data_IF_942219543618
#
_entry.id   IF_942219543618
#
_cell.length_a   1.000
_cell.length_b   1.000
_cell.length_c   1.000
_cell.angle_alpha   90.00
_cell.angle_beta   90.00
_cell.angle_gamma   90.00
#
_symmetry.space_group_name_H-M   'P 1'
#
loop_
_entity.id
_entity.type
_entity.pdbx_description
1 polymer ?
#
# COMPACT_ATOMS: atom_id res chain seq x y z
N UNK A 1 -33.65 5.33 -20.58
CA UNK A 1 -32.18 5.03 -21.07
C UNK A 1 -32.13 4.02 -22.07
N UNK A 2 -31.16 4.10 -23.84
CA UNK A 2 -31.53 3.14 -24.30
C UNK A 2 -30.22 2.03 -23.76
N UNK A 3 -30.63 0.92 -23.73
CA UNK A 3 -29.55 0.13 -23.45
C UNK A 3 -28.36 -0.86 -24.66
N UNK A 4 -27.38 -0.02 -24.47
CA UNK A 4 -25.86 -0.36 -25.72
C UNK A 4 -25.52 -1.35 -25.57
N UNK A 5 -26.37 -2.17 -25.63
CA UNK A 5 -25.81 -3.66 -25.61
C UNK A 5 -25.18 -4.16 -24.14
N UNK A 6 -24.89 -3.56 -23.30
CA UNK A 6 -23.64 -3.96 -22.04
C UNK A 6 -24.98 -4.39 -20.82
N UNK A 7 -24.86 -4.98 -20.47
CA UNK A 7 -25.47 -5.96 -19.27
C UNK A 7 -24.84 -4.69 -18.33
N UNK A 8 -25.60 -4.31 -17.00
CA UNK A 8 -25.55 -3.79 -15.74
C UNK A 8 -24.63 -5.24 -15.29
N UNK A 9 -23.56 -4.63 -14.23
CA UNK A 9 -22.89 -5.61 -13.51
C UNK A 9 -22.63 -5.52 -12.25
N UNK A 10 -23.07 -6.42 -11.42
CA UNK A 10 -23.48 -6.48 -9.98
C UNK A 10 -21.55 -5.77 -9.26
N UNK A 11 -21.67 -4.91 -8.62
CA UNK A 11 -20.35 -4.39 -7.63
C UNK A 11 -20.93 -4.91 -6.92
N UNK A 12 -19.62 -5.78 -5.86
CA UNK A 12 -20.08 -6.30 -4.49
C UNK A 12 -18.85 -6.21 -3.45
N UNK A 13 -19.05 -5.08 -2.47
CA UNK A 13 -18.17 -4.67 -2.00
C UNK A 13 -17.69 -5.35 -0.53
N UNK A 14 -16.58 -5.86 -0.95
CA UNK A 14 -15.79 -6.43 0.67
C UNK A 14 -14.90 -5.56 1.38
N UNK A 15 -14.30 -5.97 2.34
CA UNK A 15 -13.89 -5.32 2.92
C UNK A 15 -13.02 -6.08 3.85
N UNK A 16 -11.81 -6.69 3.01
CA UNK A 16 -10.73 -8.00 3.63
C UNK A 16 -9.44 -8.09 2.95
N UNK A 17 -8.64 -8.29 3.48
CA UNK A 17 -7.11 -8.88 3.11
C UNK A 17 -6.66 -10.17 2.99
N UNK A 18 -7.51 -10.75 2.43
CA UNK A 18 -7.87 -11.73 1.23
C UNK A 18 -7.35 -11.55 -0.01
N UNK A 19 -6.43 -12.27 -0.24
CA UNK A 19 -5.50 -12.47 -1.53
C UNK A 19 -6.43 -12.49 -2.91
N UNK A 20 -5.90 -12.04 -4.00
CA UNK A 20 -6.17 -11.89 -5.37
C UNK A 20 -5.86 -13.12 -5.98
N UNK A 21 -5.91 -13.22 -7.23
CA UNK A 21 -4.66 -13.96 -8.53
C UNK A 21 -3.16 -14.03 -7.73
N UNK A 22 -2.29 -14.80 -8.07
CA UNK A 22 -1.30 -15.32 -7.82
C UNK A 22 -1.06 -14.02 -6.73
N UNK A 23 -1.44 -14.16 -5.05
CA UNK A 23 -1.17 -13.90 -3.89
C UNK A 23 -1.05 -12.30 -3.90
N UNK A 24 -1.62 -11.61 -4.67
CA UNK A 24 -1.43 -9.82 -4.94
C UNK A 24 -2.76 -9.71 -3.68
N UNK A 25 -2.66 -8.45 -2.59
CA UNK A 25 -3.21 -7.70 -2.38
C UNK A 25 -3.82 -6.90 -3.69
N UNK A 26 -5.52 -6.84 -3.60
CA UNK A 26 -6.63 -6.36 -4.08
C UNK A 26 -7.63 -4.71 -3.93
N UNK A 27 -7.29 -3.84 -4.83
CA UNK A 27 -8.62 -3.01 -4.47
C UNK A 27 -9.65 -3.35 -5.43
N UNK A 28 -9.71 -4.24 -5.98
CA UNK A 28 -10.55 -4.71 -7.20
C UNK A 28 -10.69 -6.12 -7.65
N UNK A 29 -11.66 -6.95 -7.95
CA UNK A 29 -11.37 -8.11 -8.48
C UNK A 29 -12.51 -8.36 -9.43
N UNK A 30 -12.22 -8.61 -10.89
CA UNK A 30 -13.46 -9.16 -11.39
C UNK A 30 -13.52 -10.65 -11.74
N UNK A 31 -14.60 -11.22 -11.63
CA UNK A 31 -14.57 -12.89 -11.64
C UNK A 31 -15.29 -13.25 -12.61
N UNK A 32 -14.38 -14.18 -13.40
CA UNK A 32 -15.36 -15.12 -14.66
C UNK A 32 -16.31 -16.01 -13.85
N UNK A 33 -15.60 -16.62 -12.35
CA UNK A 33 -16.60 -17.85 -12.26
C UNK A 33 -17.77 -17.15 -11.82
N UNK A 34 -18.09 -15.93 -10.72
CA UNK A 34 -19.34 -15.37 -10.70
C UNK A 34 -19.67 -14.10 -11.44
N UNK A 35 -19.23 -13.44 -12.63
CA UNK A 35 -19.50 -12.02 -13.78
C UNK A 35 -19.76 -11.03 -12.60
N UNK A 36 -18.72 -11.06 -11.44
CA UNK A 36 -19.26 -10.20 -10.43
C UNK A 36 -18.03 -9.10 -10.31
N UNK A 37 -17.78 -8.19 -10.20
CA UNK A 37 -17.16 -7.04 -9.48
C UNK A 37 -17.04 -7.10 -8.13
N UNK A 38 -15.76 -7.55 -7.54
CA UNK A 38 -15.68 -7.19 -6.28
C UNK A 38 -14.95 -6.00 -5.79
N UNK A 39 -15.36 -5.39 -5.12
CA UNK A 39 -15.13 -3.99 -4.63
C UNK A 39 -14.27 -3.81 -3.01
N UNK A 40 -12.99 -3.56 -3.00
CA UNK A 40 -12.27 -4.04 -1.64
C UNK A 40 -12.06 -2.31 -0.87
N UNK A 41 -12.84 -2.15 -0.62
CA UNK A 41 -13.31 -1.05 0.71
C UNK A 41 -12.07 -1.12 1.39
N UNK A 42 -11.67 -2.06 2.23
CA UNK A 42 -10.28 -2.23 2.99
C UNK A 42 -8.91 -1.67 2.46
N UNK A 43 -8.79 -1.88 0.58
CA UNK A 43 -7.76 -1.20 0.06
C UNK A 43 -7.98 0.00 -0.98
N UNK A 44 -9.52 0.61 -0.77
CA UNK A 44 -10.41 1.88 -1.50
C UNK A 44 -10.07 3.03 -0.50
N UNK A 45 -8.75 3.92 -0.69
CA UNK A 45 -8.63 4.43 0.44
C UNK A 45 -9.50 5.75 0.49
N UNK A 46 -10.19 6.12 -0.81
CA UNK A 46 -10.91 7.36 -1.09
C UNK A 46 -11.87 7.18 -1.69
N UNK A 47 -12.86 8.18 -2.29
CA UNK A 47 -14.22 8.07 -2.90
C UNK A 47 -13.20 8.17 -4.33
N UNK A 48 -12.18 8.65 -4.48
CA UNK A 48 -11.27 8.67 -5.80
C UNK A 48 -10.65 7.79 -6.11
N UNK A 49 -10.28 6.62 -5.42
CA UNK A 49 -9.54 5.22 -5.18
C UNK A 49 -11.08 3.77 -5.69
N UNK A 50 -12.15 4.16 -5.27
CA UNK A 50 -13.47 3.44 -5.22
C UNK A 50 -13.74 3.43 -6.56
N UNK A 51 -13.79 4.93 -7.01
CA UNK A 51 -14.46 5.30 -8.50
C UNK A 51 -13.15 4.63 -9.80
N UNK A 52 -12.06 4.79 -9.09
CA UNK A 52 -10.98 4.31 -10.07
C UNK A 52 -11.44 2.56 -9.91
N UNK A 53 -11.08 1.94 -9.33
CA UNK A 53 -10.98 0.76 -9.28
C UNK A 53 -12.73 0.12 -9.50
N UNK A 54 -13.75 0.78 -9.39
CA UNK A 54 -15.09 0.35 -9.81
C UNK A 54 -15.09 0.78 -11.33
N UNK A 55 -14.37 1.63 -11.92
CA UNK A 55 -14.54 1.79 -13.36
C UNK A 55 -13.21 0.72 -14.30
N UNK A 56 -12.31 0.49 -13.18
CA UNK A 56 -11.65 -0.69 -13.72
C UNK A 56 -11.94 -2.02 -13.93
N UNK A 57 -12.93 -2.51 -13.15
CA UNK A 57 -13.55 -3.51 -12.64
C UNK A 57 -14.45 -3.79 -14.00
N UNK A 58 -15.29 -2.67 -13.85
CA UNK A 58 -16.24 -2.37 -14.87
C UNK A 58 -15.85 -2.44 -16.40
N UNK A 59 -14.81 -2.42 -16.55
CA UNK A 59 -14.32 -2.27 -18.18
C UNK A 59 -14.04 -3.91 -18.39
N UNK A 60 -13.47 -4.34 -17.16
CA UNK A 60 -13.40 -6.48 -17.14
C UNK A 60 -14.34 -6.36 -17.48
N UNK A 61 -15.39 -6.69 -17.25
CA UNK A 61 -17.02 -7.19 -16.83
C UNK A 61 -17.39 -6.70 -18.23
N UNK A 62 -16.90 -5.41 -18.79
CA UNK A 62 -18.10 -5.19 -20.31
C UNK A 62 -16.88 -6.11 -21.26
N UNK A 63 -15.56 -6.31 -20.83
CA UNK A 63 -14.83 -7.15 -21.63
C UNK A 63 -15.49 -8.50 -21.87
N UNK A 64 -15.66 -9.26 -20.88
CA UNK A 64 -16.07 -10.30 -20.49
C UNK A 64 -17.26 -10.77 -20.60
N UNK A 65 -18.28 -10.18 -21.32
CA UNK A 65 -19.60 -9.99 -21.68
C UNK A 65 -19.90 -11.49 -22.55
N UNK A 66 -20.78 -12.00 -22.35
CA UNK A 66 -21.07 -13.70 -23.37
C UNK A 66 -21.45 -12.16 -25.18
N UNK A 67 -20.85 -12.39 -25.73
CA UNK A 67 -21.06 -11.77 -27.26
C UNK A 67 -19.88 -11.12 -27.43
N UNK A 68 -18.86 -10.85 -26.52
CA UNK A 68 -17.72 -10.22 -26.56
C UNK A 68 -16.36 -11.45 -27.24
N UNK A 69 -15.53 -10.67 -27.94
CA UNK A 69 -14.52 -11.56 -28.92
C UNK A 69 -13.24 -11.32 -28.15
N UNK A 70 -13.00 -10.57 -27.20
CA UNK A 70 -12.19 -10.49 -26.34
C UNK A 70 -11.61 -12.12 -25.41
N UNK A 71 -10.27 -11.87 -25.91
CA UNK A 71 -10.21 -13.26 -25.11
C UNK A 71 -10.05 -13.51 -24.01
N UNK A 72 -10.06 -14.44 -22.77
CA UNK A 72 -10.28 -14.35 -21.81
C UNK A 72 -8.91 -14.82 -20.94
N UNK A 73 -7.95 -15.59 -21.64
CA UNK A 73 -7.16 -16.44 -21.23
C UNK A 73 -6.15 -16.08 -20.12
N UNK A 74 -5.84 -16.25 -19.11
CA UNK A 74 -4.64 -15.61 -18.34
C UNK A 74 -3.60 -14.37 -18.81
N UNK A 75 -3.04 -14.80 -20.14
CA UNK A 75 -2.20 -14.22 -21.04
C UNK A 75 -2.39 -12.63 -20.65
N UNK A 76 -3.47 -13.01 -22.27
CA UNK A 76 -4.58 -11.81 -22.52
C UNK A 76 -4.83 -10.99 -22.12
N UNK A 77 -5.80 -11.76 -20.41
CA UNK A 77 -5.67 -10.48 -19.65
C UNK A 77 -4.92 -10.23 -18.68
N UNK A 78 -3.47 -10.41 -18.46
CA UNK A 78 -2.31 -10.06 -17.88
C UNK A 78 -2.05 -8.74 -18.77
N UNK A 79 -1.96 -9.26 -20.02
CA UNK A 79 -1.30 -7.98 -21.62
C UNK A 79 -2.42 -6.50 -21.16
N UNK A 80 -4.01 -7.34 -20.63
CA UNK A 80 -4.59 -5.78 -21.11
C UNK A 80 -4.92 -5.20 -20.12
N UNK A 81 -4.46 -5.98 -18.97
CA UNK A 81 -4.64 -5.06 -17.28
C UNK A 81 -4.28 -3.34 -17.40
N UNK A 82 -3.44 -2.95 -17.82
CA UNK A 82 -2.83 -1.39 -17.91
C UNK A 82 -4.19 -0.84 -18.80
N UNK A 83 -5.24 -1.32 -19.87
CA UNK A 83 -5.82 -0.19 -19.93
C UNK A 83 -7.21 -0.52 -19.68
N UNK A 84 -7.65 -1.23 -18.72
CA UNK A 84 -8.85 -1.55 -17.23
C UNK A 84 -8.42 -0.65 -16.72
N UNK A 85 -7.44 -0.50 -15.61
CA UNK A 85 -6.55 0.21 -15.07
C UNK A 85 -6.19 1.92 -15.36
N UNK A 86 -6.22 1.97 -16.92
CA UNK A 86 -5.86 3.51 -17.23
C UNK A 86 -7.82 3.88 -17.73
N UNK A 87 -8.87 3.04 -17.88
CA UNK A 87 -10.02 3.54 -18.16
C UNK A 87 -10.51 3.57 -16.41
N UNK A 88 -10.47 3.35 -15.54
CA UNK A 88 -10.74 3.55 -14.02
C UNK A 88 -10.30 4.54 -13.89
N UNK A 89 -9.19 4.65 -14.24
CA UNK A 89 -8.50 5.93 -13.43
C UNK A 89 -8.62 7.25 -14.44
N UNK A 90 -9.18 7.74 -16.07
CA UNK A 90 -9.57 8.51 -16.50
C UNK A 90 -11.37 8.97 -16.47
N UNK A 91 -11.91 7.83 -15.63
CA UNK A 91 -13.44 7.89 -15.08
C UNK A 91 -13.50 8.79 -13.71
N UNK A 92 -12.23 8.64 -12.98
CA UNK A 92 -12.59 9.37 -11.84
C UNK A 92 -11.74 10.77 -11.87
N UNK A 93 -11.01 10.79 -13.18
CA UNK A 93 -10.34 12.43 -13.34
C UNK A 93 -11.33 12.97 -13.84
N UNK A 94 -11.88 12.13 -14.32
CA UNK A 94 -13.43 13.05 -15.42
C UNK A 94 -14.13 13.49 -14.70
N UNK A 95 -14.43 12.55 -13.39
CA UNK A 95 -15.87 12.79 -12.20
C UNK A 95 -15.15 13.94 -11.33
N UNK A 96 -13.81 14.04 -10.81
CA UNK A 96 -13.34 14.88 -10.26
C UNK A 96 -13.10 16.59 -11.00
N UNK A 97 -12.83 16.56 -12.01
CA UNK A 97 -12.37 17.33 -13.02
C UNK A 97 -14.21 18.39 -13.45
N UNK A 98 -15.49 17.26 -13.35
CA UNK A 98 -17.18 17.52 -13.30
C UNK A 98 -17.24 18.27 -12.31
N UNK A 99 -16.80 17.83 -10.94
CA UNK A 99 -16.78 18.02 -9.29
C UNK A 99 -16.51 19.75 -9.24
N UNK A 100 -15.01 19.72 -10.03
CA UNK A 100 -14.46 21.03 -9.79
C UNK A 100 -15.08 22.49 -10.81
N UNK A 101 -15.23 21.54 -11.74
CA UNK A 101 -16.20 22.63 -12.93
C UNK A 101 -17.69 23.02 -12.53
N UNK A 102 -17.95 22.43 -11.62
CA UNK A 102 -19.53 22.44 -11.38
C UNK A 102 -19.61 23.01 -9.82
N UNK A 103 -18.00 23.44 -8.92
CA UNK A 103 -17.88 24.55 -8.10
C UNK A 103 -18.62 23.40 -6.89
N UNK A 104 -18.56 22.14 -6.99
CA UNK A 104 -18.61 21.41 -5.83
C UNK A 104 -17.45 20.35 -5.48
N UNK A 105 -16.04 21.25 -5.16
CA UNK A 105 -14.86 20.70 -4.87
C UNK A 105 -13.90 19.01 -6.22
N UNK A 106 -14.17 18.27 -5.04
CA UNK A 106 -13.02 17.39 -5.64
C UNK A 106 -13.61 16.06 -5.06
N UNK A 107 -13.37 14.83 -5.93
CA UNK A 107 -13.29 13.59 -5.05
C UNK A 107 -12.95 13.75 -4.12
N UNK A 108 -13.51 13.48 -2.77
CA UNK A 108 -12.61 12.97 -1.54
C UNK A 108 -11.40 12.25 -1.40
N UNK A 109 -9.93 12.76 -1.26
CA UNK A 109 -8.89 11.91 -1.28
C UNK A 109 -8.72 11.39 0.04
N UNK A 110 -9.28 11.66 1.20
CA UNK A 110 -9.56 11.40 2.14
C UNK A 110 -9.86 9.90 2.51
N UNK A 111 -9.28 9.00 3.72
CA UNK A 111 -9.91 7.82 4.23
C UNK A 111 -11.12 7.80 4.35
N UNK A 112 -11.65 6.56 3.27
CA UNK A 112 -13.02 6.38 3.60
C UNK A 112 -13.39 5.39 4.84
N UNK A 113 -14.35 5.43 5.64
CA UNK A 113 -14.70 4.15 6.59
C UNK A 113 -15.22 2.85 6.33
N UNK A 114 -14.29 2.02 6.58
CA UNK A 114 -14.21 0.73 5.97
C UNK A 114 -15.65 0.46 6.37
N UNK A 115 -16.11 -0.62 5.34
CA UNK A 115 -17.42 -0.98 5.20
C UNK A 115 -17.62 -2.13 6.25
N UNK A 116 -18.33 -2.59 7.66
CA UNK A 116 -18.32 -3.42 8.27
C UNK A 116 -20.08 -4.68 8.83
N UNK A 117 -20.40 -4.23 7.51
CA UNK A 117 -21.87 -4.80 7.68
C UNK A 117 -22.19 -6.19 7.32
N UNK A 118 -23.50 -7.13 7.80
CA UNK A 118 -23.43 -8.46 7.80
C UNK A 118 -23.44 -8.64 6.75
N UNK A 119 -23.86 -7.80 5.23
CA UNK A 119 -23.72 -8.24 3.64
C UNK A 119 -21.92 -8.33 3.65
N UNK A 120 -21.24 -7.09 3.92
CA UNK A 120 -20.14 -7.08 3.40
C UNK A 120 -18.97 -8.56 4.26
N UNK A 121 -19.12 -9.12 5.36
CA UNK A 121 -19.25 -10.45 5.72
C UNK A 121 -19.17 -11.32 5.15
N UNK A 122 -20.67 -11.23 4.35
CA UNK A 122 -20.84 -13.05 3.87
C UNK A 122 -20.28 -12.53 2.36
N UNK A 123 -20.11 -11.06 1.44
CA UNK A 123 -19.19 -11.22 0.61
C UNK A 123 -18.16 -11.33 0.81
N UNK A 124 -17.31 -10.91 2.05
CA UNK A 124 -16.02 -11.19 1.75
C UNK A 124 -15.63 -12.99 1.94
N UNK A 125 -16.65 -14.04 2.87
CA UNK A 125 -16.69 -15.39 2.50
C UNK A 125 -16.78 -15.50 1.00
N UNK A 126 -17.57 -15.18 0.11
CA UNK A 126 -18.17 -15.50 -0.88
C UNK A 126 -16.57 -15.04 -1.57
N UNK A 127 -15.84 -14.40 -1.48
CA UNK A 127 -14.63 -13.68 -2.22
C UNK A 127 -13.64 -15.02 -1.82
N UNK A 128 -13.87 -15.17 -0.68
CA UNK A 128 -12.14 -16.13 0.00
C UNK A 128 -12.49 -17.34 -0.43
N UNK A 129 -13.98 -17.51 -0.90
CA UNK A 129 -13.81 -19.12 -1.72
C UNK A 129 -13.66 -19.00 -3.32
N UNK A 130 -13.78 -17.76 -4.09
CA UNK A 130 -13.48 -17.83 -5.38
C UNK A 130 -12.13 -18.64 -5.75
N UNK A 131 -12.20 -19.45 -7.51
CA UNK A 131 -11.11 -19.46 -8.15
C UNK A 131 -10.58 -18.37 -8.09
N UNK A 132 -9.74 -18.11 -7.66
CA UNK A 132 -8.35 -16.38 -7.83
C UNK A 132 -7.74 -16.89 -9.15
N UNK A 133 -7.74 -17.57 -9.75
CA UNK A 133 -7.69 -18.22 -11.11
C UNK A 133 -8.55 -17.34 -12.31
N UNK A 134 -9.41 -17.84 -11.99
CA UNK A 134 -10.49 -17.46 -12.61
C UNK A 134 -10.96 -15.61 -12.34
N UNK A 135 -9.94 -14.50 -12.35
CA UNK A 135 -10.70 -13.32 -12.46
C UNK A 135 -8.64 -12.65 -12.50
N UNK A 136 -9.30 -11.33 -12.86
CA UNK A 136 -7.88 -10.42 -12.61
C UNK A 136 -8.39 -9.34 -11.63
N UNK A 137 -6.92 -8.99 -10.85
CA UNK A 137 -6.80 -7.91 -9.81
C UNK A 137 -6.63 -6.62 -10.23
N UNK A 138 -7.32 -5.66 -9.56
CA UNK A 138 -6.91 -4.35 -9.60
C UNK A 138 -6.34 -4.18 -7.92
N UNK A 139 -4.95 -4.03 -8.34
CA UNK A 139 -3.79 -3.62 -7.78
C UNK A 139 -3.77 -2.36 -7.71
N UNK A 140 -2.61 -1.63 -6.55
CA UNK A 140 -2.24 -0.41 -6.96
C UNK A 140 -0.55 -0.51 -7.58
N UNK A 141 -0.49 0.00 -7.99
CA UNK A 141 1.46 -0.17 -8.98
C UNK A 141 2.12 -0.43 -8.13
N UNK A 142 2.13 -0.28 -6.35
CA UNK A 142 3.06 -0.99 -5.50
C UNK A 142 2.30 -1.24 -4.41
N UNK A 143 2.14 -2.91 -4.06
CA UNK A 143 1.24 -2.53 -2.70
C UNK A 143 2.48 -3.32 -2.22
N UNK A 144 2.26 -3.07 -0.55
CA UNK A 144 3.18 -3.93 0.59
C UNK A 144 3.11 -4.48 1.62
N UNK A 145 3.59 -6.23 1.68
CA UNK A 145 3.06 -6.56 2.50
C UNK A 145 4.39 -7.16 3.78
N UNK A 146 4.33 -6.78 5.04
CA UNK A 146 5.61 -7.15 5.77
C UNK A 146 4.66 -8.28 6.50
N UNK A 147 5.50 -9.51 6.62
CA UNK A 147 4.62 -10.71 7.18
C UNK A 147 6.23 -11.06 8.35
N UNK A 148 6.28 -11.35 9.31
CA UNK A 148 6.79 -12.81 10.44
C UNK A 148 7.99 -11.71 11.34
N UNK A 149 7.13 -11.00 11.69
CA UNK A 149 7.73 -10.37 13.17
C UNK A 149 6.84 -11.29 13.76
N UNK A 150 7.59 -12.78 14.57
CA UNK A 150 7.51 -13.68 14.77
C UNK A 150 7.33 -13.55 16.15
N UNK A 151 7.34 -12.40 16.79
CA UNK A 151 6.77 -12.01 18.46
C UNK A 151 7.90 -12.24 19.18
N UNK A 152 8.66 -13.09 18.49
CA UNK A 152 10.32 -13.95 19.76
C UNK A 152 11.59 -13.05 18.56
N UNK A 153 11.17 -12.06 17.73
CA UNK A 153 12.55 -11.91 16.93
C UNK A 153 12.43 -10.67 16.29
N UNK A 154 13.07 -9.55 16.62
CA UNK A 154 12.86 -8.05 15.59
C UNK A 154 12.83 -8.50 14.03
N UNK A 155 13.64 -9.85 13.39
CA UNK A 155 13.55 -9.52 11.83
C UNK A 155 11.86 -10.04 11.34
N UNK A 156 12.07 -9.35 10.08
CA UNK A 156 10.80 -10.25 9.34
C UNK A 156 10.79 -9.95 7.83
N UNK A 157 9.81 -10.05 7.08
CA UNK A 157 10.37 -10.33 5.52
C UNK A 157 8.99 -9.07 4.98
N UNK A 158 9.72 -8.25 4.15
CA UNK A 158 8.75 -7.88 3.37
C UNK A 158 8.40 -7.95 2.10
N UNK A 159 7.28 -8.17 1.18
CA UNK A 159 6.80 -8.27 0.48
C UNK A 159 6.28 -7.03 -0.73
N UNK A 160 6.97 -6.87 -1.87
CA UNK A 160 6.64 -5.41 -2.36
C UNK A 160 5.97 -6.17 -3.25
N UNK A 161 5.32 -5.77 -3.63
CA UNK A 161 4.00 -6.28 -5.08
C UNK A 161 4.03 -5.33 -5.76
N UNK A 162 4.88 -5.33 -7.24
CA UNK A 162 4.89 -4.22 -8.24
C UNK A 162 4.07 -4.94 -9.29
N UNK A 163 3.51 -3.87 -10.08
CA UNK A 163 2.67 -3.83 -11.19
C UNK A 163 3.66 -4.50 -12.52
N UNK A 164 2.85 -5.40 -12.93
CA UNK A 164 3.38 -5.57 -14.13
C UNK A 164 4.96 -6.75 -13.54
N UNK A 165 5.16 -7.26 -12.51
CA UNK A 165 5.67 -7.81 -11.73
C UNK A 165 5.19 -8.89 -12.28
N UNK A 166 5.67 -10.28 -12.01
CA UNK A 166 5.03 -12.03 -11.56
C UNK A 166 5.29 -12.56 -10.66
N UNK A 167 5.89 -11.63 -9.50
CA UNK A 167 6.18 -12.47 -8.13
C UNK A 167 6.71 -10.88 -7.14
N UNK A 168 6.62 -11.07 -6.25
CA UNK A 168 7.16 -9.50 -5.24
C UNK A 168 8.58 -9.73 -5.49
N UNK A 169 9.02 -8.42 -4.91
CA UNK A 169 10.11 -8.47 -4.59
C UNK A 169 10.38 -8.59 -3.33
N UNK A 170 11.47 -9.50 -2.60
CA UNK A 170 11.26 -9.64 -1.20
C UNK A 170 12.66 -9.04 -0.39
N UNK A 171 12.05 -8.80 0.69
CA UNK A 171 13.43 -8.15 1.32
C UNK A 171 13.08 -8.36 2.75
N UNK A 172 14.79 -8.80 3.07
CA UNK A 172 14.61 -9.12 4.75
C UNK A 172 14.49 -7.41 5.56
N UNK A 173 13.73 -7.38 7.01
CA UNK A 173 13.49 -6.11 7.08
C UNK A 173 13.79 -6.48 8.95
N UNK A 174 13.78 -5.53 9.66
CA UNK A 174 13.95 -5.06 11.07
C UNK A 174 13.21 -4.25 11.77
N UNK A 175 12.61 -4.19 12.98
CA UNK A 175 11.95 -3.58 13.71
C UNK A 175 11.81 -4.01 15.58
N UNK A 176 11.88 -2.63 16.34
CA UNK A 176 11.70 -2.74 17.77
C UNK A 176 13.60 -3.44 18.22
N UNK A 177 13.81 -2.14 18.64
CA UNK A 177 15.10 -2.32 19.68
C UNK A 177 15.45 -3.25 20.56
N UNK A 178 15.32 -4.35 20.02
CA UNK A 178 15.70 -5.37 20.70
C UNK A 178 14.40 -6.39 21.56
N UNK A 179 13.41 -5.37 22.01
CA UNK A 179 12.08 -5.96 22.22
C UNK A 179 11.34 -6.68 21.34
N UNK A 180 10.80 -7.68 21.27
CA UNK A 180 9.51 -8.32 20.10
C UNK A 180 8.47 -8.09 20.97
N UNK A 181 7.99 -7.27 21.85
CA UNK A 181 6.87 -6.77 21.97
C UNK A 181 6.18 -5.69 21.09
N UNK A 182 5.06 -5.95 20.51
CA UNK A 182 4.47 -4.72 19.41
C UNK A 182 3.90 -3.98 20.67
N UNK A 183 3.72 -4.03 21.82
CA UNK A 183 2.98 -3.43 22.78
C UNK A 183 4.18 -2.33 23.75
N UNK A 184 4.96 -2.66 23.49
CA UNK A 184 6.10 -1.90 24.15
C UNK A 184 6.46 -0.54 23.71
N UNK A 185 6.15 0.50 24.21
CA UNK A 185 6.14 1.96 23.52
C UNK A 185 7.97 1.96 23.44
N UNK A 186 8.11 2.64 21.87
CA UNK A 186 9.38 3.09 22.26
C UNK A 186 10.32 1.67 22.11
N UNK A 187 10.33 0.55 22.15
CA UNK A 187 11.03 -0.69 22.01
C UNK A 187 10.84 -1.82 21.20
N UNK A 188 9.53 -2.03 21.07
CA UNK A 188 8.46 -2.94 20.63
C UNK A 188 8.65 -2.84 18.57
N UNK A 189 8.57 -3.64 17.86
CA UNK A 189 8.32 -3.32 16.79
C UNK A 189 7.20 -2.89 16.13
N UNK A 190 7.06 -2.39 15.26
CA UNK A 190 6.16 -1.82 14.61
C UNK A 190 4.22 -2.63 15.16
N UNK A 191 3.36 -1.96 15.59
CA UNK A 191 2.35 -2.60 15.83
C UNK A 191 1.48 -3.26 14.74
N UNK A 192 0.89 -4.66 14.83
CA UNK A 192 0.73 -5.26 13.75
C UNK A 192 -0.72 -4.12 13.53
N UNK A 193 -1.22 -4.64 11.77
CA UNK A 193 -2.64 -3.66 11.34
C UNK A 193 -2.02 -3.17 10.14
N UNK A 194 -2.97 -2.07 9.76
CA UNK A 194 -2.70 -1.63 8.10
C UNK A 194 -2.26 -0.18 8.20
N UNK A 195 -1.89 0.23 7.50
CA UNK A 195 -0.92 1.37 7.54
C UNK A 195 -0.58 1.87 5.94
N UNK A 196 -0.91 3.09 5.79
CA UNK A 196 -0.76 3.77 4.30
C UNK A 196 0.93 4.46 4.43
N UNK A 197 0.92 4.44 3.17
CA UNK A 197 2.23 5.16 3.26
C UNK A 197 1.86 6.26 1.71
N UNK A 198 1.91 7.49 2.03
CA UNK A 198 1.88 8.12 1.39
C UNK A 198 3.09 8.59 0.60
N UNK A 199 3.17 8.57 -1.04
CA UNK A 199 4.26 8.82 -1.93
C UNK A 199 4.82 10.13 -1.67
N UNK A 200 3.80 11.32 -1.57
CA UNK A 200 4.39 11.87 -1.23
C UNK A 200 5.14 13.10 -0.25
N UNK A 201 4.94 12.18 1.08
CA UNK A 201 5.98 11.95 2.31
C UNK A 201 7.03 11.57 2.37
N UNK A 202 7.66 10.68 1.11
CA UNK A 202 8.86 9.77 1.03
C UNK A 202 9.68 10.56 0.87
N UNK A 203 10.76 10.98 1.25
CA UNK A 203 11.64 12.04 2.17
C UNK A 203 13.21 10.93 1.53
N UNK A 204 13.63 11.73 0.64
CA UNK A 204 15.17 11.36 0.28
C UNK A 204 16.26 11.96 1.50
N UNK A 205 17.24 11.50 2.12
CA UNK A 205 18.09 11.79 3.18
C UNK A 205 19.34 11.96 2.67
N UNK A 206 20.00 13.50 2.66
CA UNK A 206 20.71 14.05 2.53
C UNK A 206 22.14 13.08 3.45
N UNK A 207 23.90 13.29 2.55
CA UNK A 207 24.63 12.28 3.64
C UNK A 207 24.56 13.32 4.89
N UNK A 208 24.36 14.28 5.13
CA UNK A 208 24.30 15.24 6.51
C UNK A 208 23.41 14.57 7.49
N UNK A 209 21.78 14.64 6.59
CA UNK A 209 20.96 14.00 7.61
C UNK A 209 21.18 12.45 7.82
N UNK A 210 21.57 11.40 6.98
CA UNK A 210 21.90 10.20 6.98
C UNK A 210 23.14 10.37 8.78
N UNK A 211 24.28 11.32 8.68
CA UNK A 211 24.79 11.43 9.73
C UNK A 211 24.40 12.09 11.13
N UNK A 212 23.46 12.81 11.14
CA UNK A 212 22.41 13.65 11.90
C UNK A 212 21.13 12.71 12.49
N UNK A 213 20.98 12.09 12.08
CA UNK A 213 19.98 11.67 12.91
C UNK A 213 18.61 12.15 13.17
N UNK A 214 18.73 13.59 12.57
CA UNK A 214 17.62 14.15 12.42
C UNK A 214 15.87 13.93 12.41
N UNK A 215 15.20 13.98 13.46
CA UNK A 215 13.85 13.88 13.73
C UNK A 215 13.59 15.38 13.16
N UNK A 216 12.73 15.28 11.76
CA UNK A 216 12.08 17.20 11.64
C UNK A 216 11.20 18.06 12.26
N UNK A 217 11.64 18.19 13.38
CA UNK A 217 10.82 18.75 14.25
C UNK A 217 11.87 19.92 14.72
N UNK A 218 12.98 20.43 14.01
CA UNK A 218 13.90 21.28 14.78
C UNK A 218 14.34 22.70 13.69
N UNK A 219 13.12 23.40 13.86
CA UNK A 219 13.15 24.52 13.27
C UNK A 219 14.64 25.46 13.63
N UNK A 220 15.20 26.06 12.57
CA UNK A 220 16.55 27.10 12.38
C UNK A 220 17.95 26.01 12.08
N UNK A 221 18.05 26.48 10.67
CA UNK A 221 19.65 26.68 10.03
C UNK A 221 19.76 28.23 11.00
N UNK A 222 20.48 27.69 12.22
CA UNK A 222 21.55 28.43 12.24
C UNK A 222 22.97 28.31 13.01
N UNK A 223 24.00 28.42 11.66
CA UNK A 223 25.24 28.18 12.31
C UNK A 223 25.83 26.84 12.11
N UNK A 224 25.47 26.48 10.58
CA UNK A 224 26.99 25.57 10.07
C UNK A 224 28.40 26.25 10.47
N UNK A 225 29.05 26.20 11.91
CA UNK A 225 30.14 25.72 12.46
C UNK A 225 30.76 24.67 12.95
N UNK A 226 30.46 23.45 12.74
CA UNK A 226 30.80 21.94 13.45
C UNK A 226 32.21 21.71 12.43
N UNK A 227 33.32 22.50 12.75
CA UNK A 227 34.77 22.60 12.43
C UNK A 227 34.85 21.18 13.40
N UNK A 228 35.82 20.54 11.99
CA UNK A 228 36.58 19.52 12.23
C UNK A 228 37.03 19.40 13.53
N UNK A 229 36.86 18.81 14.50
CA UNK A 229 37.57 18.31 15.70
C UNK A 229 37.19 17.36 16.46
N UNK A 230 37.80 16.44 16.54
CA UNK A 230 38.51 15.15 17.27
C UNK A 230 37.52 14.08 17.41
N UNK A 231 38.30 12.85 16.52
CA UNK A 231 38.36 11.33 17.04
C UNK A 231 37.40 10.21 16.02
N UNK A 232 37.95 9.49 16.14
CA UNK A 232 37.12 8.46 15.39
C UNK A 232 36.00 7.41 16.38
N UNK A 233 35.66 7.95 17.04
CA UNK A 233 34.67 7.08 18.30
C UNK A 233 33.28 7.95 18.89
N UNK A 234 32.35 8.71 17.70
CA UNK A 234 31.29 9.26 18.23
C UNK A 234 30.34 8.76 17.56
N UNK A 235 29.96 7.88 16.49
CA UNK A 235 29.17 7.80 15.48
C UNK A 235 28.52 6.16 16.32
N UNK A 236 27.87 5.95 17.22
CA UNK A 236 27.33 4.80 18.01
C UNK A 236 26.36 4.90 18.74
N UNK A 237 25.71 6.16 18.66
CA UNK A 237 24.33 5.75 19.62
C UNK A 237 22.86 5.93 18.70
N UNK A 238 23.03 6.80 17.54
CA UNK A 238 21.38 6.99 16.48
C UNK A 238 21.31 6.16 15.42
N UNK A 239 20.30 5.34 14.81
CA UNK A 239 20.58 4.50 14.23
C UNK A 239 20.70 5.55 12.75
N UNK A 240 21.32 4.50 11.84
CA UNK A 240 21.46 4.87 10.56
C UNK A 240 19.92 5.12 10.11
N UNK A 241 19.24 5.97 9.19
CA UNK A 241 18.28 6.25 8.31
C UNK A 241 17.76 6.23 7.30
N UNK A 242 19.31 5.68 6.40
CA UNK A 242 19.58 5.08 5.50
C UNK A 242 19.29 6.26 4.37
N UNK A 243 19.07 6.40 2.82
CA UNK A 243 19.15 6.68 2.14
C UNK A 243 17.50 7.33 1.52
N UNK A 244 16.55 6.78 2.33
CA UNK A 244 15.09 7.14 2.46
C UNK A 244 14.22 6.57 3.53
N UNK A 245 13.21 7.42 3.79
CA UNK A 245 12.21 7.16 4.98
C UNK A 245 11.14 8.01 4.39
N UNK A 246 10.04 7.05 4.65
CA UNK A 246 8.44 7.47 4.72
C UNK A 246 7.76 6.94 6.44
N UNK A 247 6.44 7.85 6.31
CA UNK A 247 6.03 7.60 7.40
C UNK A 247 4.64 6.45 7.21
N UNK A 248 4.92 5.11 8.11
CA UNK A 248 3.38 4.80 7.89
C UNK A 248 2.52 5.16 8.58
N UNK A 249 1.06 5.52 8.23
CA UNK A 249 0.07 6.34 9.10
C UNK A 249 -0.39 5.41 9.08
N UNK A 250 -0.93 5.35 10.40
CA UNK A 250 -2.00 4.05 10.74
C UNK A 250 -3.43 4.32 10.58
N UNK A 251 -4.20 3.66 9.55
CA UNK A 251 -5.22 3.56 9.45
C UNK A 251 -6.59 3.67 10.74
N UNK A 252 -7.51 4.10 10.64
CA UNK A 252 -8.34 3.79 11.83
C UNK A 252 -9.24 3.23 13.38
N UNK A 253 -8.66 1.79 12.52
CA UNK A 253 -8.65 0.31 12.91
C UNK A 253 -7.84 0.04 13.67
N UNK A 254 -6.56 0.55 13.05
CA UNK A 254 -5.22 -0.08 13.76
C UNK A 254 -4.90 0.44 15.36
N UNK A 255 -4.68 -0.89 16.12
CA UNK A 255 -4.04 -0.57 17.23
C UNK A 255 -3.04 0.14 17.40
N UNK A 256 -2.33 1.24 17.75
CA UNK A 256 -1.01 1.64 17.40
C UNK A 256 -0.60 1.38 18.87
N UNK A 257 -1.37 1.01 20.46
CA UNK A 257 -0.75 0.99 21.42
C UNK A 257 -0.35 2.39 21.74
N UNK A 258 -1.02 3.92 21.39
CA UNK A 258 -0.51 4.64 21.67
C UNK A 258 1.05 5.43 20.92
N UNK A 259 1.21 4.40 19.77
CA UNK A 259 2.32 4.99 19.22
C UNK A 259 2.03 6.03 18.17
N UNK A 260 3.05 6.87 17.50
CA UNK A 260 2.96 7.65 16.45
C UNK A 260 4.25 7.69 15.79
N UNK A 261 4.67 8.25 14.57
CA UNK A 261 5.61 8.48 14.10
C UNK A 261 6.71 6.81 13.88
N UNK A 262 5.78 6.19 13.00
CA UNK A 262 6.84 4.88 12.65
C UNK A 262 6.97 5.27 11.06
N UNK A 263 8.21 4.20 10.62
CA UNK A 263 8.55 4.52 9.69
C UNK A 263 8.97 3.46 8.49
N UNK A 264 8.77 3.54 7.50
CA UNK A 264 9.47 2.40 6.33
C UNK A 264 11.07 3.18 5.64
N UNK A 265 12.08 2.36 6.09
CA UNK A 265 13.17 2.83 5.97
C UNK A 265 14.35 2.03 5.45
N UNK A 266 15.76 2.46 4.47
CA UNK A 266 16.98 2.26 4.64
C UNK A 266 17.94 2.44 5.77
N UNK A 267 18.56 1.57 5.99
CA UNK A 267 19.88 1.71 6.57
C UNK A 267 21.16 0.67 6.83
N UNK A 268 21.91 0.76 7.39
CA UNK A 268 23.11 -0.07 7.46
C UNK A 268 22.76 -0.60 8.87
N UNK A 269 22.27 -0.27 9.84
CA UNK A 269 21.94 -0.06 11.30
C UNK A 269 20.83 -1.01 11.82
N UNK A 270 20.56 -2.10 12.12
CA UNK A 270 19.21 -3.25 12.37
C UNK A 270 18.73 -2.51 13.67
N UNK A 271 17.45 -1.62 13.33
CA UNK A 271 16.60 -1.74 14.97
C UNK A 271 16.19 -0.32 14.77
N UNK A 272 14.93 0.43 15.13
CA UNK A 272 14.64 1.49 15.88
C UNK A 272 13.36 0.94 16.93
N UNK A 273 13.10 2.40 17.22
CA UNK A 273 11.95 2.07 17.90
C UNK A 273 10.50 1.53 17.57
N UNK A 274 10.29 1.04 16.20
CA UNK A 274 8.83 0.87 16.19
C UNK A 274 8.59 0.85 14.58
N UNK A 275 10.51 1.62 13.91
CA UNK A 275 10.28 1.67 12.27
C UNK A 275 10.75 0.10 11.91
N UNK A 276 10.15 0.36 10.44
CA UNK A 276 10.83 -1.21 9.70
C UNK A 276 12.00 -0.64 8.97
N UNK A 277 12.78 -1.07 8.80
CA UNK A 277 14.03 -0.90 8.70
C UNK A 277 14.37 -2.27 7.31
N UNK A 278 14.71 -1.76 5.88
CA UNK A 278 14.65 -2.45 4.72
C UNK A 278 16.42 -2.87 4.44
N UNK A 279 17.14 -1.79 5.38
CA UNK A 279 18.70 -2.49 5.15
C UNK A 279 19.32 -1.78 3.82
N UNK A 280 20.59 -2.12 4.10
CA UNK A 280 21.29 -1.16 2.55
C UNK A 280 20.77 -0.96 1.25
N UNK A 281 20.78 -2.37 0.40
CA UNK A 281 20.78 -2.54 -0.78
C UNK A 281 19.45 -2.24 -1.57
N UNK A 282 18.27 -2.16 -0.78
CA UNK A 282 16.76 -2.19 -1.38
C UNK A 282 16.47 -0.50 -1.18
N UNK A 283 17.24 0.13 -0.68
CA UNK A 283 16.92 1.07 -0.49
C UNK A 283 16.47 2.23 -1.75
N UNK A 284 17.20 2.07 -3.16
CA UNK A 284 17.00 3.22 -4.30
C UNK A 284 15.37 2.53 -5.14
N UNK A 285 15.37 1.34 -4.98
CA UNK A 285 13.99 1.15 -5.73
C UNK A 285 12.90 1.01 -5.34
N UNK A 286 13.08 0.85 -3.53
CA UNK A 286 11.95 1.18 -3.18
C UNK A 286 11.71 2.46 -2.86
N UNK A 287 12.54 3.33 -2.88
CA UNK A 287 11.87 4.70 -2.77
C UNK A 287 11.09 4.91 -4.41
N UNK A 288 11.87 4.59 -5.04
CA UNK A 288 12.01 4.71 -7.02
C UNK A 288 10.36 4.27 -7.09
N UNK A 289 10.00 2.88 -6.39
CA UNK A 289 8.42 2.80 -7.00
C UNK A 289 7.35 2.92 -5.92
N UNK A 290 7.89 3.55 -4.90
CA UNK A 290 7.05 4.24 -4.08
C UNK A 290 6.56 5.54 -4.46
N UNK A 291 7.85 6.69 -5.10
CA UNK A 291 7.40 7.72 -6.02
C UNK A 291 6.57 7.68 -7.03
N UNK A 292 6.98 7.11 -7.88
CA UNK A 292 5.80 6.40 -9.03
C UNK A 292 4.80 5.74 -8.73
N UNK A 293 4.54 5.97 -7.52
CA UNK A 293 3.09 6.01 -6.96
C UNK A 293 2.47 7.86 -7.05
N UNK A 294 0.74 7.34 -7.47
CA UNK A 294 0.48 8.73 -7.11
C UNK A 294 -0.87 8.83 -5.83
N UNK A 295 -0.83 7.71 -5.68
CA UNK A 295 -2.08 7.36 -4.75
C UNK A 295 -1.50 6.28 -3.51
N UNK A 296 -2.12 6.54 -2.28
CA UNK A 296 -1.45 6.31 -1.23
C UNK A 296 -1.26 4.57 -1.57
N UNK A 297 0.17 3.64 -0.86
CA UNK A 297 0.47 2.49 -0.83
C UNK A 297 -0.37 2.20 0.12
N UNK A 298 -1.09 0.88 0.82
CA UNK A 298 -1.53 0.33 1.91
C UNK A 298 -0.25 -0.82 2.05
N UNK A 299 0.13 -0.60 3.42
CA UNK A 299 1.12 -1.75 4.12
C UNK A 299 0.36 -2.70 5.71
N UNK A 300 0.47 -3.48 4.89
CA UNK A 300 0.11 -4.56 5.76
C UNK A 300 0.88 -4.89 6.95
N UNK A 301 0.86 -4.98 7.90
CA UNK A 301 2.08 -5.50 9.27
C UNK A 301 0.98 -6.70 9.85
N UNK A 302 1.66 -8.11 9.53
CA UNK A 302 1.21 -9.39 9.95
C UNK A 302 1.97 -9.97 11.29
N UNK A 303 2.02 -10.24 12.47
CA UNK A 303 2.62 -11.30 13.13
C UNK A 303 2.42 -12.53 12.97
N UNK A 304 3.33 -13.36 12.68
CA UNK A 304 3.10 -15.23 12.67
C UNK A 304 3.00 -15.53 14.12
N UNK A 305 1.67 -16.15 14.12
CA UNK A 305 1.95 -16.99 15.65
C UNK A 305 2.61 -18.00 15.78
#
# INVERSE_FOLDING_TARGET
>A
MIELGYKPIENVLIATTELGRDGYQIKGFFSLETGKAYMNDFYNNSNADLLTTAGTETQRAIDAQEGSKFDQSKEYRDARSEYSQNFGSNIASYADFALYFTGQGSLSTGSNSISTSSQTLANNAEFAGLNKELGDNSINKIDVLIKAFDGKTRFGTAYFYIDGEQQPRVVRVTSGNENPDPKQKDKGPTPAGTYTIDPAKAQNMSLIDRILGRDQGANEMSNVNLFLKKGPNIISSYGDWGDFRVILEPITTTDTFGRTQMYLHGGEKDGSAGCIDCGETPNQWILKEIRDTTIQIPVEIKYDK
#
